data_IF_469054556808
#
_entry.id   IF_469054556808
#
_cell.length_a   1.000
_cell.length_b   1.000
_cell.length_c   1.000
_cell.angle_alpha   90.00
_cell.angle_beta   90.00
_cell.angle_gamma   90.00
#
_symmetry.space_group_name_H-M   'P 1'
#
loop_
_entity.id
_entity.type
_entity.pdbx_description
1 polymer ?
#
# COMPACT_ATOMS: atom_id res chain seq x y z
N UNK A 1 -12.71 65.38 31.89
CA UNK A 1 -13.29 64.43 30.62
C UNK A 1 -12.43 64.58 29.12
N UNK A 2 -11.63 62.80 29.27
CA UNK A 2 -10.87 62.52 28.34
C UNK A 2 -11.19 61.01 28.55
N UNK A 3 -11.77 60.78 26.76
CA UNK A 3 -12.66 59.39 26.66
C UNK A 3 -10.77 58.78 25.65
N UNK A 4 -10.41 57.49 26.15
CA UNK A 4 -9.43 56.82 25.15
C UNK A 4 -10.45 55.83 24.42
N UNK A 5 -10.77 55.64 23.26
CA UNK A 5 -11.10 55.00 22.77
C UNK A 5 -10.18 53.72 22.62
N UNK A 6 -10.76 52.51 22.79
CA UNK A 6 -10.24 51.13 22.93
C UNK A 6 -10.38 50.70 21.56
N UNK A 7 -9.49 50.68 20.27
CA UNK A 7 -9.46 50.58 18.79
C UNK A 7 -9.32 48.85 19.10
N UNK A 8 -10.32 48.20 18.73
CA UNK A 8 -10.33 46.62 18.36
C UNK A 8 -10.16 46.40 16.61
N UNK A 9 -9.16 45.52 16.90
CA UNK A 9 -8.50 45.24 15.33
C UNK A 9 -9.49 43.93 15.04
N UNK A 10 -10.07 43.96 13.77
CA UNK A 10 -10.64 42.49 13.33
C UNK A 10 -9.60 41.63 13.20
N UNK A 11 -9.77 40.72 13.77
CA UNK A 11 -8.87 39.39 13.16
C UNK A 11 -9.63 38.41 12.06
N UNK A 12 -8.99 38.65 10.53
CA UNK A 12 -9.68 37.51 9.62
C UNK A 12 -8.96 36.63 9.47
N UNK A 13 -9.29 35.74 10.14
CA UNK A 13 -8.94 33.90 10.03
C UNK A 13 -8.39 33.73 8.26
N UNK A 14 -7.58 33.23 7.90
CA UNK A 14 -7.87 32.60 6.66
C UNK A 14 -8.43 31.24 6.11
N UNK A 15 -9.33 31.34 5.91
CA UNK A 15 -10.42 30.16 5.48
C UNK A 15 -9.72 29.61 4.32
N UNK A 16 -8.51 28.67 5.23
CA UNK A 16 -8.06 27.68 3.98
C UNK A 16 -8.62 26.70 2.88
N UNK A 17 -9.12 27.40 2.19
CA UNK A 17 -9.87 26.23 1.00
C UNK A 17 -9.34 25.13 0.40
N UNK A 18 -9.79 23.76 0.90
CA UNK A 18 -8.93 22.56 0.48
C UNK A 18 -9.35 22.52 -0.83
N UNK A 19 -8.30 22.72 -1.70
CA UNK A 19 -8.54 21.97 -3.04
C UNK A 19 -8.64 20.79 -3.02
N UNK A 20 -9.53 19.65 -3.58
CA UNK A 20 -9.92 18.53 -3.99
C UNK A 20 -9.51 18.15 -5.21
N UNK A 21 -8.08 18.12 -5.97
CA UNK A 21 -7.85 17.76 -7.24
C UNK A 21 -8.47 16.13 -7.43
N UNK A 22 -9.61 16.10 -8.43
CA UNK A 22 -9.89 14.90 -8.22
C UNK A 22 -9.45 13.74 -8.50
N UNK A 23 -8.62 12.42 -8.33
CA UNK A 23 -8.02 11.76 -7.97
C UNK A 23 -8.88 10.81 -9.12
N UNK A 24 -8.51 10.92 -10.81
CA UNK A 24 -8.82 10.56 -11.52
C UNK A 24 -7.54 8.64 -11.53
N UNK A 25 -8.48 7.94 -10.91
CA UNK A 25 -8.03 6.50 -11.24
C UNK A 25 -8.19 5.98 -12.91
N UNK A 26 -7.07 5.94 -13.48
CA UNK A 26 -6.79 5.09 -14.53
C UNK A 26 -6.77 3.72 -14.14
N UNK A 27 -7.84 3.20 -14.25
CA UNK A 27 -7.83 1.78 -14.08
C UNK A 27 -7.23 0.97 -15.47
N UNK A 28 -6.08 0.91 -16.03
CA UNK A 28 -5.57 0.02 -16.43
C UNK A 28 -5.69 -1.51 -16.08
N UNK A 29 -6.20 -2.22 -16.90
CA UNK A 29 -6.32 -3.92 -16.68
C UNK A 29 -4.82 -4.72 -17.01
N UNK A 30 -4.29 -3.98 -16.81
CA UNK A 30 -2.80 -5.06 -17.69
C UNK A 30 -1.74 -4.67 -16.44
N UNK A 31 -1.67 -6.03 -15.90
CA UNK A 31 -0.88 -6.67 -15.07
C UNK A 31 0.28 -6.24 -15.42
N UNK A 32 1.31 -5.30 -14.13
CA UNK A 32 2.57 -5.15 -14.46
C UNK A 32 3.78 -5.98 -14.85
N UNK A 33 4.58 -6.31 -15.33
CA UNK A 33 5.23 -7.28 -15.07
C UNK A 33 5.99 -7.74 -13.81
N UNK A 34 6.08 -6.87 -13.02
CA UNK A 34 6.20 -6.95 -11.76
C UNK A 34 5.08 -7.93 -10.78
N UNK A 35 4.27 -7.73 -11.13
CA UNK A 35 3.06 -8.73 -10.47
C UNK A 35 3.15 -9.57 -11.09
N UNK A 36 3.63 -10.33 -12.09
CA UNK A 36 2.98 -11.81 -13.01
C UNK A 36 4.48 -12.36 -12.22
N UNK A 37 5.60 -11.43 -12.35
CA UNK A 37 7.15 -12.19 -11.81
C UNK A 37 6.39 -12.95 -9.83
N UNK A 38 5.87 -11.62 -9.43
CA UNK A 38 5.92 -11.77 -7.88
C UNK A 38 4.90 -12.92 -7.64
N UNK A 39 3.72 -13.28 -8.72
CA UNK A 39 2.34 -14.33 -8.91
C UNK A 39 3.43 -15.23 -8.85
N UNK A 40 3.92 -15.71 -9.95
CA UNK A 40 4.45 -16.94 -10.48
C UNK A 40 5.56 -17.37 -9.21
N UNK A 41 6.57 -16.54 -8.43
CA UNK A 41 7.13 -17.62 -7.93
C UNK A 41 6.78 -17.66 -6.13
N UNK A 42 5.59 -17.02 -5.97
CA UNK A 42 4.70 -17.08 -5.07
C UNK A 42 4.11 -18.49 -5.16
N UNK A 43 3.20 -18.41 -6.31
CA UNK A 43 3.00 -19.66 -6.62
C UNK A 43 3.78 -20.87 -7.05
N UNK A 44 4.96 -21.23 -6.68
CA UNK A 44 5.90 -22.15 -7.13
C UNK A 44 5.95 -22.51 -5.58
N UNK A 45 6.38 -21.63 -4.90
CA UNK A 45 6.56 -21.77 -3.64
C UNK A 45 6.16 -21.91 -2.54
N UNK A 46 4.28 -21.52 -2.64
CA UNK A 46 3.71 -22.12 -1.92
C UNK A 46 2.32 -22.83 -1.68
N UNK A 47 2.54 -22.63 -3.56
CA UNK A 47 1.48 -23.19 -3.84
C UNK A 47 -0.60 -22.75 -3.09
N UNK A 48 -0.29 -21.17 -2.91
CA UNK A 48 -1.38 -20.87 -2.42
C UNK A 48 -2.87 -21.57 -3.02
N UNK A 49 -3.85 -21.47 -2.40
CA UNK A 49 -5.45 -21.84 -2.76
C UNK A 49 -5.54 -20.25 -3.63
N UNK A 50 -5.44 -19.45 -2.42
CA UNK A 50 -5.85 -17.74 -2.99
C UNK A 50 -4.42 -17.11 -3.03
N UNK A 51 -4.38 -16.04 -4.09
CA UNK A 51 -3.07 -15.47 -4.66
C UNK A 51 -3.50 -14.16 -4.98
N UNK A 52 -3.64 -13.52 -4.50
CA UNK A 52 -4.08 -11.33 -5.15
C UNK A 52 -2.38 -10.69 -5.04
N UNK A 53 -1.74 -10.49 -5.82
CA UNK A 53 -1.13 -9.13 -6.23
C UNK A 53 -1.43 -8.26 -7.40
N UNK A 54 -1.60 -7.25 -6.18
CA UNK A 54 -1.86 -6.32 -7.04
C UNK A 54 -0.73 -4.46 -6.90
N UNK A 55 -0.91 -4.01 -8.03
CA UNK A 55 0.62 -2.61 -8.04
C UNK A 55 -0.97 -1.76 -7.61
N UNK A 56 -0.25 -0.80 -6.05
CA UNK A 56 -1.04 0.24 -5.90
C UNK A 56 -0.59 1.53 -5.52
N UNK A 57 0.44 1.64 -6.41
CA UNK A 57 1.78 2.63 -6.57
C UNK A 57 1.42 3.45 -8.10
N UNK A 58 0.16 3.33 -8.48
CA UNK A 58 -0.50 3.91 -9.63
C UNK A 58 0.20 3.65 -10.97
N UNK A 59 1.06 2.31 -10.98
CA UNK A 59 1.38 2.11 -12.61
C UNK A 59 3.05 2.33 -12.39
N UNK A 60 3.26 2.94 -11.87
CA UNK A 60 4.96 2.93 -11.72
C UNK A 60 5.70 1.19 -10.80
N UNK A 61 5.11 0.60 -10.31
CA UNK A 61 5.55 -0.93 -10.07
C UNK A 61 6.39 -0.78 -8.56
N UNK A 62 6.16 0.29 -8.12
CA UNK A 62 6.83 0.28 -6.64
C UNK A 62 6.71 0.03 -5.67
N UNK A 63 5.31 -0.31 -5.55
CA UNK A 63 4.34 -0.62 -4.23
C UNK A 63 3.37 -1.49 -4.64
N UNK A 64 2.94 -3.08 -4.01
CA UNK A 64 2.67 -3.84 -4.21
C UNK A 64 1.61 -4.33 -3.13
N UNK A 65 0.65 -4.53 -3.29
CA UNK A 65 -0.48 -5.37 -1.93
C UNK A 65 -0.50 -6.44 -2.28
N UNK A 66 -0.18 -7.97 -1.73
CA UNK A 66 0.00 -9.37 -1.64
C UNK A 66 -1.32 -9.86 -0.82
N UNK A 67 -2.17 -10.68 -1.21
CA UNK A 67 -2.76 -11.36 0.07
C UNK A 67 -2.64 -12.38 -0.61
N UNK A 68 -2.02 -13.42 0.44
CA UNK A 68 -1.33 -15.13 0.27
C UNK A 68 -2.24 -15.96 1.18
N UNK A 69 -3.37 -16.99 0.47
CA UNK A 69 -3.96 -18.02 1.73
C UNK A 69 -3.15 -19.27 1.47
N UNK A 70 -2.37 -19.95 2.45
CA UNK A 70 -1.65 -21.16 1.80
C UNK A 70 -1.76 -21.88 3.25
N UNK A 71 -1.62 -23.57 3.03
CA UNK A 71 -1.56 -24.32 4.70
C UNK A 71 -0.19 -24.31 4.86
N UNK A 72 1.28 -23.99 4.05
CA UNK A 72 2.48 -23.36 4.51
C UNK A 72 2.57 -22.54 5.58
N UNK A 73 1.26 -21.89 6.03
CA UNK A 73 1.63 -21.00 7.16
C UNK A 73 0.55 -21.55 8.39
N UNK A 74 0.22 -22.71 7.82
CA UNK A 74 -0.82 -23.41 9.28
C UNK A 74 0.25 -23.54 10.44
N UNK A 75 -0.01 -22.95 11.94
CA UNK A 75 0.56 -23.24 12.73
C UNK A 75 1.65 -22.21 12.82
N UNK A 76 2.16 -21.20 12.12
CA UNK A 76 3.26 -20.19 12.30
C UNK A 76 2.59 -18.75 12.84
N UNK A 77 3.44 -17.91 13.26
CA UNK A 77 2.78 -16.67 13.80
C UNK A 77 2.89 -15.91 12.80
N UNK A 78 1.87 -15.12 12.73
CA UNK A 78 1.88 -13.71 11.52
C UNK A 78 3.03 -13.30 10.95
N UNK A 79 4.23 -13.12 12.04
CA UNK A 79 5.44 -12.20 11.82
C UNK A 79 6.22 -13.36 10.67
N UNK A 80 6.24 -14.20 11.33
CA UNK A 80 7.37 -15.87 10.63
C UNK A 80 6.61 -15.66 9.42
N UNK A 81 5.34 -16.02 8.73
CA UNK A 81 4.53 -16.18 7.74
C UNK A 81 4.56 -14.93 6.65
N UNK A 82 5.23 -13.75 7.42
CA UNK A 82 4.93 -12.02 6.70
C UNK A 82 6.84 -12.89 6.32
N UNK A 83 7.96 -13.20 7.04
CA UNK A 83 9.19 -13.14 6.96
C UNK A 83 9.35 -14.49 5.75
N UNK A 84 8.89 -15.67 5.77
CA UNK A 84 8.82 -16.35 4.47
C UNK A 84 8.73 -15.46 3.23
N UNK A 85 7.09 -14.84 3.54
CA UNK A 85 7.11 -14.33 2.10
C UNK A 85 7.98 -13.10 1.26
N UNK A 86 8.42 -12.51 2.49
CA UNK A 86 9.67 -11.37 2.03
C UNK A 86 10.85 -12.33 1.65
N UNK A 87 11.37 -13.07 2.21
CA UNK A 87 12.44 -13.92 2.17
C UNK A 87 12.38 -14.51 0.54
N UNK A 88 11.51 -15.20 0.24
CA UNK A 88 10.97 -15.28 -0.99
C UNK A 88 11.15 -14.10 -2.23
N UNK A 89 10.72 -13.53 -1.73
CA UNK A 89 10.28 -12.05 -2.80
C UNK A 89 11.86 -11.23 -2.96
N UNK A 90 12.58 -11.28 -1.96
CA UNK A 90 13.75 -10.18 -1.44
C UNK A 90 14.67 -10.00 -2.98
N UNK A 91 14.97 -11.08 -3.81
CA UNK A 91 15.68 -10.59 -5.29
C UNK A 91 14.69 -9.57 -6.17
N UNK A 92 13.43 -10.07 -6.07
CA UNK A 92 12.35 -8.81 -6.46
C UNK A 92 11.64 -7.99 -6.31
N UNK A 93 11.95 -7.57 -4.48
CA UNK A 93 11.77 -6.48 -4.04
C UNK A 93 13.23 -5.44 -3.81
N UNK A 94 14.18 -5.99 -4.41
CA UNK A 94 15.13 -5.01 -4.11
C UNK A 94 15.53 -3.30 -4.81
N UNK A 95 14.64 -3.40 -5.19
CA UNK A 95 14.24 -1.73 -5.70
C UNK A 95 12.89 -1.55 -6.04
N UNK A 96 12.30 -2.16 -4.91
CA UNK A 96 10.91 -1.60 -4.90
C UNK A 96 10.69 -0.52 -3.28
N UNK A 97 10.03 0.89 -3.47
CA UNK A 97 9.81 1.42 -2.66
C UNK A 97 8.52 0.65 -1.06
N UNK A 98 8.43 -0.44 -1.46
CA UNK A 98 7.26 -1.20 0.13
C UNK A 98 6.43 -1.81 -0.66
N UNK A 99 5.99 -2.86 0.09
CA UNK A 99 4.84 -4.00 -0.19
C UNK A 99 4.55 -4.13 1.26
N UNK A 100 3.05 -4.48 0.82
CA UNK A 100 1.69 -4.70 1.75
C UNK A 100 1.79 -6.08 1.98
N UNK A 101 1.68 -7.13 3.22
CA UNK A 101 1.42 -8.30 2.65
C UNK A 101 0.30 -8.72 3.65
N UNK A 102 -0.74 -10.00 3.62
CA UNK A 102 -1.56 -10.06 4.19
C UNK A 102 -1.87 -12.13 3.96
N UNK A 103 -1.51 -12.22 5.09
CA UNK A 103 -1.18 -13.61 5.15
C UNK A 103 -2.19 -14.53 5.85
N UNK A 104 -2.99 -15.31 5.69
CA UNK A 104 -3.95 -16.26 5.86
C UNK A 104 -3.69 -17.60 5.84
N UNK A 105 -3.81 -18.65 6.99
CA UNK A 105 -3.83 -19.72 7.43
C UNK A 105 -4.96 -20.47 6.54
N UNK A 106 -4.95 -21.86 6.14
CA UNK A 106 -6.02 -22.34 5.76
C UNK A 106 -5.29 -23.77 6.20
#
# INVERSE_FOLDING_TARGET
>A
MFSLTRRFLPTTLPVRRFSATPYVSNITPNSTEGEQNIHSKLTEKFQPSVLQVQDVSGGCGTFYAITIASQAFQGLPVVKQHRLVTETLKKEIEGIHGLQIKTMAQ
#
